data_IF_787735908850
#
_entry.id   IF_787735908850
#
_cell.length_a   1.000
_cell.length_b   1.000
_cell.length_c   1.000
_cell.angle_alpha   90.00
_cell.angle_beta   90.00
_cell.angle_gamma   90.00
#
_symmetry.space_group_name_H-M   'P 1'
#
loop_
_entity.id
_entity.type
_entity.pdbx_description
1 polymer ?
#
# COMPACT_ATOMS: atom_id res chain seq x y z
N UNK A 1 18.65 28.30 -11.17
CA UNK A 1 18.03 28.98 -10.37
C UNK A 1 16.16 29.07 -11.04
N UNK A 2 16.18 28.76 -11.54
CA UNK A 2 14.62 28.82 -12.41
C UNK A 2 13.52 27.97 -11.59
N UNK A 3 14.19 26.64 -10.70
CA UNK A 3 13.67 25.76 -10.29
C UNK A 3 12.79 26.42 -8.86
N UNK A 4 13.37 27.68 -8.32
CA UNK A 4 12.84 28.16 -7.06
C UNK A 4 12.21 28.87 -7.40
N UNK A 5 12.46 29.76 -7.96
CA UNK A 5 11.81 30.80 -8.98
C UNK A 5 10.68 30.85 -9.36
N UNK A 6 9.94 29.57 -9.92
CA UNK A 6 8.61 29.14 -10.60
C UNK A 6 8.35 27.75 -9.32
N UNK A 7 7.94 28.06 -8.04
CA UNK A 7 8.03 27.28 -6.74
C UNK A 7 6.59 26.41 -7.24
N UNK A 8 5.93 26.73 -7.80
CA UNK A 8 4.22 26.46 -7.89
C UNK A 8 3.93 26.11 -9.15
N UNK A 9 4.86 26.14 -10.52
CA UNK A 9 4.86 25.98 -12.03
C UNK A 9 4.87 24.30 -12.33
N UNK A 10 4.89 24.04 -12.83
CA UNK A 10 4.23 22.16 -13.56
C UNK A 10 5.64 21.45 -13.46
N UNK A 11 7.04 22.32 -13.99
CA UNK A 11 8.17 22.21 -13.69
C UNK A 11 8.80 22.53 -12.16
N UNK A 12 8.09 23.00 -11.25
CA UNK A 12 8.10 24.07 -10.53
C UNK A 12 8.93 23.23 -9.10
N UNK A 13 9.52 23.85 -8.36
CA UNK A 13 10.26 23.29 -7.22
C UNK A 13 9.07 22.63 -5.97
N UNK A 14 7.86 22.95 -6.46
CA UNK A 14 6.66 22.13 -5.01
C UNK A 14 6.63 20.60 -6.38
N UNK A 15 6.82 20.75 -7.28
CA UNK A 15 6.30 19.48 -7.80
C UNK A 15 7.04 19.10 -7.59
N UNK A 16 8.72 19.01 -7.92
CA UNK A 16 10.05 18.30 -7.89
C UNK A 16 10.44 17.42 -6.34
N UNK A 17 9.92 18.67 -5.75
CA UNK A 17 10.04 18.21 -3.96
C UNK A 17 8.96 17.10 -3.79
N UNK A 18 7.90 17.25 -4.09
CA UNK A 18 6.38 16.66 -3.65
C UNK A 18 7.07 15.19 -4.08
N UNK A 19 7.21 14.73 -4.98
CA UNK A 19 7.74 13.85 -5.69
C UNK A 19 8.85 13.09 -5.47
N UNK A 20 10.31 13.77 -5.41
CA UNK A 20 10.98 13.10 -4.66
C UNK A 20 10.61 12.36 -2.84
N UNK A 21 9.57 13.45 -2.21
CA UNK A 21 9.86 12.91 -0.95
C UNK A 21 8.90 12.10 -0.77
N UNK A 22 7.46 11.96 -2.63
CA UNK A 22 7.37 10.78 -2.50
C UNK A 22 7.70 9.56 -2.44
N UNK A 23 8.86 9.59 -3.13
CA UNK A 23 9.65 8.31 -4.15
C UNK A 23 10.49 8.24 -2.49
N UNK A 24 11.45 8.76 -1.93
CA UNK A 24 12.08 8.34 -0.87
C UNK A 24 11.15 8.06 0.69
N UNK A 25 10.32 8.54 0.34
CA UNK A 25 8.77 7.81 1.31
C UNK A 25 8.39 6.37 0.93
N UNK A 26 8.14 6.36 0.34
CA UNK A 26 7.93 5.27 -0.69
C UNK A 26 8.81 3.90 -0.58
N UNK A 27 9.89 4.11 -1.09
CA UNK A 27 10.75 3.20 -1.25
C UNK A 27 11.24 2.64 0.28
N UNK A 28 11.05 3.45 1.28
CA UNK A 28 11.39 3.64 2.55
C UNK A 28 9.94 2.77 3.52
N UNK A 29 8.65 2.79 2.78
CA UNK A 29 7.76 2.45 3.77
C UNK A 29 7.57 0.81 3.21
N UNK A 30 7.61 0.80 1.81
CA UNK A 30 7.29 -0.14 0.92
C UNK A 30 8.89 -1.68 1.43
N UNK A 31 9.97 -0.61 1.53
CA UNK A 31 10.97 -1.74 2.13
C UNK A 31 11.11 -2.03 3.47
N UNK A 32 10.49 -1.41 4.20
CA UNK A 32 10.03 -1.97 5.82
C UNK A 32 8.99 -3.04 5.63
N UNK A 33 8.14 -2.65 4.77
CA UNK A 33 7.15 -3.57 4.66
C UNK A 33 7.22 -4.76 4.85
N UNK A 34 8.34 -4.79 3.83
CA UNK A 34 8.61 -6.46 3.35
C UNK A 34 9.64 -6.78 4.00
N UNK A 35 10.62 -6.13 4.45
CA UNK A 35 11.65 -6.52 6.21
C UNK A 35 10.50 -6.86 7.07
N UNK A 36 9.41 -6.76 7.33
CA UNK A 36 8.66 -6.81 8.41
C UNK A 36 8.55 -8.50 7.77
N UNK A 37 7.60 -8.32 6.54
CA UNK A 37 6.91 -9.75 6.17
C UNK A 37 7.84 -10.83 5.48
N UNK A 38 9.02 -10.31 5.31
CA UNK A 38 10.13 -11.64 4.68
C UNK A 38 10.87 -12.25 5.32
N UNK A 39 12.01 -11.14 6.56
CA UNK A 39 12.56 -10.98 6.96
C UNK A 39 12.21 -11.59 8.62
N UNK A 40 11.58 -10.37 9.14
CA UNK A 40 11.80 -10.39 10.33
C UNK A 40 11.19 -11.56 11.14
N UNK A 41 10.03 -11.91 10.57
CA UNK A 41 8.72 -13.03 11.46
C UNK A 41 9.84 -14.30 10.90
N UNK A 42 10.56 -14.51 10.15
CA UNK A 42 11.31 -15.71 9.96
C UNK A 42 12.43 -16.02 10.64
N UNK A 43 13.09 -15.07 11.23
CA UNK A 43 14.38 -14.52 12.03
C UNK A 43 14.38 -14.62 13.13
N UNK A 44 12.95 -13.79 13.65
CA UNK A 44 12.22 -14.14 15.13
C UNK A 44 12.03 -15.36 15.85
N UNK A 45 11.36 -16.45 14.95
CA UNK A 45 11.30 -17.82 15.26
C UNK A 45 12.36 -19.02 15.36
N UNK A 46 13.43 -18.14 14.90
CA UNK A 46 14.75 -18.94 15.15
C UNK A 46 15.62 -18.37 16.64
N UNK A 47 15.02 -17.75 16.98
CA UNK A 47 15.64 -16.71 17.74
C UNK A 47 14.82 -16.81 19.49
N UNK A 48 15.47 -17.60 20.27
CA UNK A 48 15.45 -17.88 21.78
C UNK A 48 14.54 -16.86 22.17
N UNK A 49 13.82 -16.68 23.62
CA UNK A 49 12.94 -15.79 23.92
C UNK A 49 13.26 -14.36 24.39
N UNK A 50 14.26 -14.77 24.98
CA UNK A 50 15.72 -13.28 25.51
C UNK A 50 16.08 -12.32 24.28
N UNK A 51 16.77 -13.25 23.51
CA UNK A 51 17.12 -12.77 22.17
C UNK A 51 16.20 -11.81 21.39
N UNK A 52 14.94 -12.41 21.35
CA UNK A 52 13.78 -12.01 20.69
C UNK A 52 13.31 -10.72 21.42
N UNK A 53 13.14 -10.59 22.44
CA UNK A 53 12.63 -9.76 23.25
C UNK A 53 13.84 -8.28 23.22
N UNK A 54 15.34 -8.46 23.29
CA UNK A 54 16.25 -7.74 22.76
C UNK A 54 15.97 -7.20 21.24
N UNK A 55 16.13 -8.18 20.32
CA UNK A 55 15.73 -7.28 18.95
C UNK A 55 14.13 -6.52 18.85
N UNK A 56 13.07 -7.16 19.56
CA UNK A 56 12.15 -6.28 19.43
C UNK A 56 12.45 -4.89 20.02
N UNK A 57 12.68 -5.06 21.38
CA UNK A 57 13.24 -3.50 21.68
C UNK A 57 14.16 -2.32 20.65
N UNK A 58 15.15 -3.27 20.42
CA UNK A 58 16.37 -2.28 20.05
C UNK A 58 15.96 -2.04 18.17
N UNK A 59 15.30 -3.31 17.49
CA UNK A 59 15.34 -3.07 16.01
C UNK A 59 13.61 -2.85 15.96
N UNK A 60 12.80 -3.63 16.43
CA UNK A 60 11.50 -3.62 15.92
C UNK A 60 11.14 -2.04 16.28
N UNK A 61 11.32 -1.65 17.48
CA UNK A 61 10.21 -0.58 17.73
C UNK A 61 10.72 1.25 17.04
N UNK A 62 12.47 0.34 16.69
CA UNK A 62 12.73 1.60 15.74
C UNK A 62 12.35 1.44 14.09
N UNK A 63 11.81 0.84 13.67
CA UNK A 63 11.69 0.00 12.32
C UNK A 63 10.13 0.34 12.46
N UNK A 64 9.23 0.27 13.12
CA UNK A 64 7.62 0.53 13.44
C UNK A 64 7.76 2.05 13.32
N UNK A 65 8.68 2.73 14.12
CA UNK A 65 8.89 4.14 13.36
C UNK A 65 9.22 4.90 12.62
N UNK A 66 9.99 4.11 11.92
CA UNK A 66 10.27 4.87 10.39
C UNK A 66 8.99 4.24 9.39
N UNK A 67 8.04 2.91 9.35
CA UNK A 67 7.83 2.47 8.83
C UNK A 67 6.27 3.46 8.97
N UNK A 68 5.71 3.44 9.82
CA UNK A 68 4.57 4.77 10.15
C UNK A 68 4.49 6.09 9.35
N UNK A 69 6.08 6.82 9.97
CA UNK A 69 5.97 8.35 8.67
C UNK A 69 6.37 8.11 7.85
N UNK A 70 7.17 6.59 7.16
CA UNK A 70 7.23 6.86 5.78
C UNK A 70 6.01 6.85 4.87
N UNK A 71 5.10 5.67 5.70
CA UNK A 71 3.87 5.67 5.01
C UNK A 71 2.89 7.38 5.27
N UNK A 72 2.79 7.58 6.12
CA UNK A 72 2.43 8.82 5.99
C UNK A 72 3.00 9.89 5.15
N UNK A 73 4.56 10.55 5.09
CA UNK A 73 5.44 10.98 4.07
C UNK A 73 4.67 10.96 2.19
N UNK A 74 4.68 9.20 2.57
CA UNK A 74 4.19 8.82 1.11
C UNK A 74 3.11 9.29 1.04
N UNK A 75 1.81 9.30 1.86
CA UNK A 75 0.80 9.43 1.73
C UNK A 75 0.09 10.81 1.28
N UNK A 76 0.89 11.70 2.04
CA UNK A 76 0.56 13.26 2.32
C UNK A 76 1.64 13.39 1.27
N UNK A 77 2.54 13.37 0.19
CA UNK A 77 3.22 14.00 -0.95
C UNK A 77 2.28 13.47 -2.17
N UNK A 78 1.59 12.57 -1.68
CA UNK A 78 1.06 11.83 -3.06
C UNK A 78 -0.33 12.95 -3.59
N UNK A 79 -1.43 12.84 -1.89
CA UNK A 79 -2.15 13.91 -1.88
C UNK A 79 -1.45 15.47 -2.77
N UNK A 80 -0.25 16.15 -1.89
CA UNK A 80 -0.01 17.19 -2.54
C UNK A 80 0.67 17.05 -4.33
N UNK A 81 0.42 16.00 -4.65
CA UNK A 81 1.06 16.11 -6.10
C UNK A 81 -0.19 15.56 -6.98
N UNK A 82 -1.16 15.41 -6.32
CA UNK A 82 -2.77 15.23 -7.11
C UNK A 82 -3.43 16.50 -6.78
N UNK A 83 -3.30 17.41 -5.51
CA UNK A 83 -3.80 18.42 -5.54
C UNK A 83 -3.30 19.95 -6.13
N UNK A 84 -1.99 19.51 -6.24
CA UNK A 84 -0.62 20.81 -7.03
C UNK A 84 -1.68 20.29 -8.85
N UNK A 85 -1.28 19.33 -9.07
CA UNK A 85 -1.70 18.91 -10.57
C UNK A 85 -3.01 19.49 -11.00
N UNK A 86 -4.30 19.51 -10.04
CA UNK A 86 -5.33 19.88 -9.71
C UNK A 86 -5.39 21.50 -9.96
N UNK A 87 -4.46 22.51 -8.97
CA UNK A 87 -4.69 23.53 -8.51
C UNK A 87 -4.23 24.40 -9.95
N UNK A 88 -3.05 23.63 -10.56
CA UNK A 88 -2.31 24.27 -11.95
C UNK A 88 -2.94 23.87 -13.54
N UNK A 89 -4.24 23.24 -13.50
CA UNK A 89 -4.46 22.91 -14.58
C UNK A 89 -4.16 22.17 -15.39
N UNK A 90 -3.17 21.05 -15.07
CA UNK A 90 -2.07 20.16 -15.47
C UNK A 90 -3.30 18.39 -14.76
N UNK A 91 -4.31 18.56 -13.93
CA UNK A 91 -5.25 17.40 -14.16
C UNK A 91 -6.64 18.03 -15.32
N UNK A 92 -6.42 17.51 -16.64
CA UNK A 92 -7.91 17.79 -17.40
C UNK A 92 -9.15 17.32 -16.36
N UNK A 93 -10.14 18.04 -17.14
CA UNK A 93 -11.55 17.75 -16.07
C UNK A 93 -11.93 16.39 -16.06
N UNK A 94 -11.85 15.56 -17.35
CA UNK A 94 -12.13 14.20 -17.53
C UNK A 94 -10.67 13.30 -16.91
N UNK A 95 -9.99 13.52 -16.55
CA UNK A 95 -8.53 12.65 -16.10
C UNK A 95 -8.84 11.78 -15.35
N UNK A 96 -9.78 11.67 -14.46
CA UNK A 96 -10.53 10.45 -14.11
C UNK A 96 -11.10 9.89 -14.34
N UNK A 97 -11.77 9.90 -16.28
CA UNK A 97 -12.24 9.09 -16.86
C UNK A 97 -10.87 8.30 -17.77
N UNK A 98 -10.02 8.59 -17.97
CA UNK A 98 -8.97 8.03 -18.37
C UNK A 98 -8.30 7.09 -18.87
N UNK A 99 -7.72 6.00 -19.10
CA UNK A 99 -6.93 5.15 -18.58
C UNK A 99 -5.95 5.54 -17.56
N UNK A 100 -5.09 6.67 -17.70
CA UNK A 100 -4.35 6.73 -16.77
C UNK A 100 -4.95 7.39 -15.05
N UNK A 101 -5.80 8.11 -14.96
CA UNK A 101 -6.72 8.38 -14.41
C UNK A 101 -7.12 7.55 -13.34
N UNK A 102 -7.99 6.18 -13.63
CA UNK A 102 -8.78 4.80 -13.16
C UNK A 102 -7.13 4.60 -12.86
N UNK A 103 -6.11 4.45 -13.14
CA UNK A 103 -4.84 3.52 -12.95
C UNK A 103 -4.38 4.33 -11.53
N UNK A 104 -3.75 5.22 -11.35
CA UNK A 104 -3.90 6.13 -10.58
C UNK A 104 -4.84 5.74 -9.23
N UNK A 105 -6.12 6.24 -9.27
CA UNK A 105 -7.39 5.72 -8.64
C UNK A 105 -7.11 4.97 -8.18
N UNK A 106 -6.91 4.01 -8.36
CA UNK A 106 -6.36 2.66 -7.95
C UNK A 106 -5.66 2.14 -6.83
N UNK A 107 -4.40 2.71 -7.27
CA UNK A 107 -2.91 2.75 -6.75
C UNK A 107 -3.27 3.85 -5.32
N UNK A 108 -3.89 5.19 -5.53
CA UNK A 108 -4.28 6.06 -4.43
C UNK A 108 -5.40 4.95 -3.53
N UNK A 109 -6.52 4.34 -3.92
CA UNK A 109 -7.20 4.19 -2.67
C UNK A 109 -6.43 2.51 -2.04
N UNK A 110 -5.65 1.74 -2.79
CA UNK A 110 -4.63 0.68 -1.80
C UNK A 110 -3.72 1.68 -1.11
N UNK A 111 -3.04 2.51 -1.44
CA UNK A 111 -2.09 3.18 -0.51
C UNK A 111 -2.46 4.00 0.64
N UNK A 112 -3.92 4.61 0.25
CA UNK A 112 -4.90 5.04 1.18
C UNK A 112 -4.88 4.10 2.42
N UNK A 113 -5.64 2.62 1.91
CA UNK A 113 -6.00 1.97 2.68
C UNK A 113 -4.51 1.19 2.92
N UNK A 114 -3.72 1.28 2.50
CA UNK A 114 -2.86 0.68 3.31
C UNK A 114 -1.77 1.85 4.18
N UNK A 115 -1.83 2.67 4.49
CA UNK A 115 -1.33 3.74 5.45
C UNK A 115 -2.28 3.96 6.30
N UNK A 116 -3.36 4.03 5.94
CA UNK A 116 -4.42 3.66 7.17
C UNK A 116 -4.41 2.41 8.28
N UNK A 117 -4.00 1.05 7.38
CA UNK A 117 -4.00 -0.01 7.90
C UNK A 117 -2.39 -0.02 9.14
N UNK A 118 -1.41 0.85 8.44
CA UNK A 118 -0.21 0.91 9.57
C UNK A 118 -0.43 1.98 10.98
N UNK A 119 -1.14 2.74 10.47
CA UNK A 119 -1.59 3.41 11.70
C UNK A 119 -2.59 3.27 12.52
N UNK A 120 -3.92 2.66 11.96
CA UNK A 120 -5.02 2.29 12.91
C UNK A 120 -4.95 0.72 13.13
N UNK A 121 -4.17 -0.09 12.61
CA UNK A 121 -4.42 -1.58 12.78
C UNK A 121 -3.18 -1.67 13.82
N UNK A 122 -2.09 -1.95 12.44
CA UNK A 122 -0.79 -2.52 12.93
C UNK A 122 -0.21 -1.75 13.74
N UNK A 123 -0.03 -0.30 13.99
CA UNK A 123 0.61 -0.20 14.77
C UNK A 123 0.44 0.20 16.33
N UNK A 124 -1.74 -0.06 16.86
CA UNK A 124 -1.77 -0.08 18.27
C UNK A 124 -1.89 -1.68 18.61
N UNK A 125 -2.03 -2.68 17.93
CA UNK A 125 -1.29 -4.15 17.71
C UNK A 125 -0.26 -4.62 17.78
N UNK A 126 0.62 -3.57 17.46
CA UNK A 126 1.97 -4.13 17.83
C UNK A 126 2.20 -3.43 18.93
N UNK A 127 2.18 -2.71 19.71
CA UNK A 127 2.04 -1.69 21.38
C UNK A 127 1.51 -3.16 21.96
N UNK A 128 0.22 -3.66 22.24
CA UNK A 128 0.26 -4.58 22.76
C UNK A 128 1.15 -5.91 22.69
N UNK A 129 1.05 -6.50 21.67
CA UNK A 129 2.14 -7.37 21.41
C UNK A 129 3.27 -7.59 21.72
N UNK A 130 4.16 -6.45 21.36
CA UNK A 130 5.75 -6.05 21.33
C UNK A 130 5.54 -5.89 23.08
N UNK A 131 4.84 -5.08 23.49
CA UNK A 131 4.53 -4.58 24.93
C UNK A 131 4.77 -6.04 25.71
N UNK A 132 3.90 -6.61 25.20
CA UNK A 132 3.65 -8.03 26.21
C UNK A 132 5.33 -8.86 26.21
N UNK A 133 5.72 -8.80 25.29
CA UNK A 133 7.36 -9.70 24.86
C UNK A 133 8.04 -9.06 25.17
N UNK A 134 8.10 -7.67 25.53
CA UNK A 134 9.16 -7.09 26.27
C UNK A 134 9.31 -7.10 27.60
N UNK A 135 7.85 -7.11 28.54
CA UNK A 135 7.62 -7.51 29.60
C UNK A 135 8.03 -9.14 30.13
N UNK A 136 7.77 -9.85 29.27
CA UNK A 136 7.83 -11.18 29.93
C UNK A 136 9.38 -11.44 29.68
N UNK A 137 10.41 -10.64 28.97
CA UNK A 137 11.18 -10.72 28.58
C UNK A 137 12.47 -10.20 30.09
N UNK A 138 11.66 -9.44 30.98
CA UNK A 138 12.22 -8.77 31.78
C UNK A 138 11.60 -9.68 33.01
N UNK A 139 11.14 -10.49 33.10
CA UNK A 139 10.64 -11.65 34.22
C UNK A 139 8.95 -10.89 34.56
N UNK A 140 8.25 -10.08 33.71
CA UNK A 140 6.65 -10.32 34.12
C UNK A 140 6.04 -11.08 33.65
N UNK A 141 4.27 -10.73 33.73
CA UNK A 141 3.62 -11.86 32.89
C UNK A 141 3.20 -11.36 31.54
N UNK A 142 2.82 -12.43 30.84
CA UNK A 142 2.43 -12.17 29.67
C UNK A 142 0.89 -11.43 29.56
N UNK A 143 0.62 -10.32 28.21
CA UNK A 143 -0.52 -9.66 28.66
C UNK A 143 -1.68 -11.24 27.40
N UNK A 144 -2.69 -11.52 27.68
CA UNK A 144 -3.88 -12.75 27.26
C UNK A 144 -3.96 -11.92 26.28
N UNK A 145 -4.39 -10.36 25.44
CA UNK A 145 -5.00 -10.07 24.40
C UNK A 145 -3.25 -10.37 23.11
N UNK A 146 -2.08 -10.08 23.87
CA UNK A 146 -1.47 -10.01 22.67
C UNK A 146 -1.36 -11.21 21.74
N UNK A 147 -1.54 -12.57 21.80
CA UNK A 147 -1.87 -13.24 20.53
C UNK A 147 -2.41 -12.84 20.05
N UNK A 148 -3.57 -12.04 20.32
CA UNK A 148 -5.04 -12.29 19.14
C UNK A 148 -4.30 -10.49 18.65
N UNK A 149 -3.63 -9.55 19.33
CA UNK A 149 -3.06 -8.37 18.83
C UNK A 149 -1.66 -8.43 17.67
N UNK A 150 -0.94 -9.60 18.13
CA UNK A 150 -0.10 -9.78 17.02
C UNK A 150 -0.25 -10.33 16.16
N UNK A 151 -1.71 -11.66 15.86
CA UNK A 151 -2.59 -11.89 14.45
C UNK A 151 -3.04 -10.92 13.71
N UNK A 152 -3.44 -9.61 14.47
CA UNK A 152 -4.36 -8.80 14.02
C UNK A 152 -3.37 -7.48 12.94
N UNK A 153 -2.41 -7.37 13.59
CA UNK A 153 -0.85 -6.69 12.76
C UNK A 153 -0.78 -7.01 11.87
N UNK A 154 -0.48 -8.91 12.30
CA UNK A 154 0.17 -9.80 11.09
C UNK A 154 -0.57 -10.61 9.84
N UNK A 155 -1.97 -10.26 10.01
CA UNK A 155 -2.73 -10.21 8.65
C UNK A 155 -2.60 -9.29 8.27
N UNK A 156 -3.23 -7.68 8.75
CA UNK A 156 -2.99 -6.14 8.43
C UNK A 156 -2.00 -5.86 7.57
N UNK A 157 -0.33 -6.61 7.86
CA UNK A 157 0.48 -6.25 7.51
C UNK A 157 0.96 -7.45 6.30
N UNK A 158 0.01 -8.09 6.25
CA UNK A 158 -0.24 -9.54 4.95
C UNK A 158 -0.56 -8.47 3.72
N UNK A 159 -2.15 -8.51 3.90
CA UNK A 159 -2.53 -7.43 3.35
C UNK A 159 -2.03 -6.48 2.23
N UNK A 160 -1.48 -5.35 3.32
CA UNK A 160 -0.61 -4.35 2.90
C UNK A 160 0.29 -5.23 1.81
N UNK A 161 1.01 -6.71 1.83
CA UNK A 161 2.09 -7.04 1.18
C UNK A 161 1.45 -7.42 -0.50
N UNK A 162 0.35 -8.21 -0.34
CA UNK A 162 -0.55 -8.31 -1.01
C UNK A 162 -0.64 -7.11 -2.25
N UNK A 163 -1.42 -5.92 -1.52
CA UNK A 163 -1.98 -4.60 -1.90
C UNK A 163 -0.44 -3.75 -2.60
N UNK A 164 0.75 -3.91 -1.75
CA UNK A 164 1.36 -3.30 -2.93
C UNK A 164 1.94 -3.62 -4.01
N UNK A 165 2.13 -4.71 -4.24
CA UNK A 165 2.20 -5.36 -5.53
C UNK A 165 1.41 -4.57 -6.46
N UNK A 166 0.43 -4.62 -7.04
CA UNK A 166 -0.97 -4.15 -7.89
C UNK A 166 -0.73 -2.62 -7.56
N UNK A 167 -0.73 -1.75 -6.10
CA UNK A 167 -0.17 -0.85 -5.88
C UNK A 167 1.20 0.09 -6.90
N UNK A 168 2.39 -0.87 -6.56
CA UNK A 168 2.93 -0.12 -7.42
C UNK A 168 3.00 -0.24 -9.07
N UNK A 169 2.37 -0.94 -9.55
CA UNK A 169 2.70 -1.54 -10.85
C UNK A 169 1.68 -0.29 -11.64
N UNK A 170 -0.13 0.14 -10.72
CA UNK A 170 -0.80 1.02 -11.00
C UNK A 170 -0.33 2.09 -10.82
N UNK A 171 0.45 2.37 -10.10
CA UNK A 171 1.49 3.97 -9.62
C UNK A 171 2.57 4.59 -11.09
N UNK A 172 2.99 3.34 -12.13
CA UNK A 172 3.46 3.31 -12.82
C UNK A 172 2.65 3.65 -14.07
N UNK A 173 1.56 2.87 -13.95
CA UNK A 173 0.57 3.25 -15.14
C UNK A 173 0.40 3.91 -15.98
N UNK A 174 0.38 5.58 -15.75
CA UNK A 174 0.35 6.32 -16.32
C UNK A 174 0.89 6.89 -17.41
N UNK A 175 2.73 6.50 -17.12
CA UNK A 175 3.29 6.68 -17.76
C UNK A 175 4.10 5.59 -18.69
N UNK A 176 3.45 4.60 -18.56
CA UNK A 176 4.33 3.32 -18.73
C UNK A 176 3.12 2.28 -19.54
N UNK A 177 1.57 2.36 -19.04
CA UNK A 177 0.96 1.51 -19.66
C UNK A 177 -0.51 2.13 -20.30
N UNK A 178 -1.30 2.98 -19.55
CA UNK A 178 -2.07 3.80 -20.17
C UNK A 178 -2.12 4.56 -21.62
N UNK A 179 -0.66 4.81 -22.36
CA UNK A 179 -0.98 5.51 -23.59
C UNK A 179 -1.24 3.86 -24.75
N UNK A 180 -1.09 3.29 -24.16
CA UNK A 180 -1.43 1.61 -25.00
C UNK A 180 -2.86 1.69 -24.94
N UNK A 181 -3.64 2.00 -23.83
CA UNK A 181 -5.00 2.01 -23.79
C UNK A 181 -5.79 3.27 -23.82
N UNK A 182 -5.36 3.74 -25.02
CA UNK A 182 -6.30 4.94 -25.17
C UNK A 182 -5.89 6.28 -25.10
N UNK A 183 -5.10 6.65 -23.84
CA UNK A 183 -4.38 8.03 -23.26
C UNK A 183 -3.31 8.73 -24.51
N UNK A 184 -3.56 8.31 -25.57
CA UNK A 184 -2.62 9.04 -26.30
C UNK A 184 -3.10 10.63 -26.48
N UNK A 185 -2.37 11.45 -25.89
CA UNK A 185 -2.15 12.62 -26.28
C UNK A 185 -1.69 13.56 -27.53
N UNK A 186 -2.32 14.52 -27.53
CA UNK A 186 -2.53 15.60 -28.89
C UNK A 186 -3.22 15.25 -30.09
N UNK A 187 -4.51 15.74 -30.01
CA UNK A 187 -5.44 15.90 -31.01
C UNK A 187 -6.69 15.68 -30.93
N UNK A 188 -7.40 15.34 -30.03
CA UNK A 188 -8.81 15.30 -29.50
C UNK A 188 -9.39 14.47 -29.56
N UNK A 189 -8.78 12.99 -29.95
CA UNK A 189 -9.49 11.72 -30.26
C UNK A 189 -8.44 10.37 -30.11
N UNK A 190 -8.96 10.42 -28.42
CA UNK A 190 -8.63 9.11 -27.94
C UNK A 190 -9.49 8.51 -26.78
N UNK A 191 -9.96 7.29 -27.20
CA UNK A 191 -11.29 6.92 -26.61
C UNK A 191 -10.74 5.60 -25.59
N UNK A 192 -10.39 6.67 -24.39
CA UNK A 192 -10.10 5.48 -23.10
C UNK A 192 -11.54 4.53 -22.77
N UNK A 193 -11.29 3.83 -21.94
CA UNK A 193 -12.30 3.00 -21.38
C UNK A 193 -13.47 3.23 -21.55
N UNK A 194 -14.87 2.85 -22.35
CA UNK A 194 -15.69 3.14 -22.54
C UNK A 194 -16.56 3.46 -21.12
N UNK A 195 -17.62 4.15 -20.73
CA UNK A 195 -18.32 4.18 -19.52
C UNK A 195 -18.09 3.06 -18.76
N UNK A 196 -19.42 1.68 -19.56
CA UNK A 196 -19.74 0.44 -18.96
C UNK A 196 -18.10 -0.29 -18.92
N UNK A 197 -17.07 -0.08 -19.53
CA UNK A 197 -15.60 -0.50 -19.73
C UNK A 197 -15.18 -0.09 -18.20
N UNK A 198 -15.25 1.35 -17.95
CA UNK A 198 -14.67 2.08 -16.36
C UNK A 198 -15.53 1.75 -15.35
N UNK A 199 -16.93 1.21 -15.40
CA UNK A 199 -17.44 0.74 -14.22
C UNK A 199 -17.19 -0.91 -14.16
N UNK A 200 -16.57 -1.68 -15.24
CA UNK A 200 -16.31 -2.81 -14.87
C UNK A 200 -15.04 -2.88 -14.27
N UNK A 201 -14.15 -1.90 -14.58
CA UNK A 201 -13.01 -2.18 -13.67
C UNK A 201 -13.16 -1.64 -12.88
N UNK A 202 -13.91 -0.44 -11.94
CA UNK A 202 -13.88 -0.34 -10.67
C UNK A 202 -14.74 -1.81 -9.80
N UNK A 203 -15.65 -2.13 -10.51
CA UNK A 203 -16.83 -2.94 -9.62
C UNK A 203 -15.82 -4.22 -9.31
N UNK A 204 -14.72 -4.74 -10.07
CA UNK A 204 -13.82 -6.03 -9.81
C UNK A 204 -13.10 -5.78 -8.93
N UNK A 205 -12.18 -4.61 -9.17
CA UNK A 205 -10.97 -3.70 -8.53
C UNK A 205 -11.90 -3.79 -6.86
N UNK A 206 -12.77 -3.01 -6.83
CA UNK A 206 -13.73 -2.66 -5.51
C UNK A 206 -13.79 -4.50 -4.79
N UNK A 207 -14.49 -5.36 -5.24
CA UNK A 207 -14.72 -6.53 -5.26
C UNK A 207 -13.60 -6.89 -4.25
N UNK A 208 -12.35 -6.88 -5.40
CA UNK A 208 -11.10 -7.88 -4.97
C UNK A 208 -10.96 -7.15 -3.42
N UNK A 209 -10.78 -5.29 -3.61
CA UNK A 209 -10.56 -4.55 -2.60
C UNK A 209 -11.10 -4.74 -1.28
N UNK A 210 -12.13 -5.14 -1.08
CA UNK A 210 -12.91 -5.06 -0.08
C UNK A 210 -13.11 -6.67 0.41
N UNK A 211 -12.99 -7.29 -0.22
CA UNK A 211 -12.90 -8.86 -0.08
C UNK A 211 -11.64 -9.43 0.84
N UNK A 212 -10.82 -8.51 0.28
CA UNK A 212 -9.44 -8.92 0.58
C UNK A 212 -8.85 -8.18 2.27
N UNK A 213 -9.64 -6.84 2.20
CA UNK A 213 -9.39 -6.40 3.26
C UNK A 213 -10.46 -6.35 4.25
N UNK A 214 -11.80 -6.83 4.60
CA UNK A 214 -12.64 -7.76 5.42
C UNK A 214 -12.06 -8.61 5.90
N UNK A 215 -11.40 -9.21 5.07
CA UNK A 215 -11.13 -10.79 5.20
C UNK A 215 -10.01 -10.46 5.68
N UNK A 216 -8.67 -9.54 6.03
CA UNK A 216 -7.75 -9.25 6.79
C UNK A 216 -7.83 -8.73 8.20
N UNK A 217 -9.11 -7.56 7.94
CA UNK A 217 -9.74 -7.57 9.36
C UNK A 217 -10.11 -8.22 10.27
N UNK A 218 -10.45 -9.71 9.66
CA UNK A 218 -11.13 -10.95 10.69
C UNK A 218 -12.48 -10.07 10.14
N UNK A 219 -13.33 -9.84 9.49
CA UNK A 219 -15.13 -9.29 8.89
C UNK A 219 -15.37 -10.44 8.54
N UNK A 220 -14.47 -11.44 7.89
CA UNK A 220 -14.87 -12.58 7.39
C UNK A 220 -14.98 -13.76 7.79
N UNK A 221 -15.53 -13.99 8.90
CA UNK A 221 -15.31 -15.35 9.70
C UNK A 221 -14.21 -15.43 10.27
N UNK A 222 -13.46 -14.37 11.00
CA UNK A 222 -12.39 -14.53 11.76
C UNK A 222 -11.02 -14.12 10.95
N UNK A 223 -10.15 -14.20 11.59
CA UNK A 223 -8.41 -14.31 11.10
C UNK A 223 -7.93 -15.35 10.76
N UNK A 224 -8.94 -17.22 10.94
CA UNK A 224 -8.23 -17.97 10.31
C UNK A 224 -9.46 -18.60 9.34
N UNK A 225 -10.39 -17.37 8.60
CA UNK A 225 -10.64 -17.74 7.13
C UNK A 225 -10.27 -18.42 5.90
N UNK A 226 -10.81 -19.29 5.43
CA UNK A 226 -10.39 -20.07 3.89
C UNK A 226 -9.67 -19.26 3.52
N UNK A 227 -10.16 -17.92 2.95
CA UNK A 227 -9.51 -16.94 2.32
C UNK A 227 -8.10 -16.38 2.94
N UNK A 228 -8.38 -15.96 4.10
CA UNK A 228 -6.71 -15.61 4.86
C UNK A 228 -5.67 -16.94 4.82
N UNK A 229 -6.01 -18.09 4.97
CA UNK A 229 -5.27 -19.47 4.68
C UNK A 229 -4.75 -19.26 2.97
N UNK A 230 -5.50 -19.58 2.28
CA UNK A 230 -5.12 -19.38 1.03
C UNK A 230 -4.07 -18.16 0.10
N UNK A 231 -4.27 -17.49 0.52
CA UNK A 231 -3.66 -15.83 0.49
C UNK A 231 -2.30 -15.26 1.43
N UNK A 232 -3.07 -15.16 2.82
CA UNK A 232 -2.22 -14.59 3.46
C UNK A 232 -1.27 -15.12 4.26
N UNK A 233 -1.33 -16.39 4.76
CA UNK A 233 -0.79 -17.49 5.54
C UNK A 233 0.49 -17.05 5.34
N UNK A 234 1.54 -17.12 3.93
CA UNK A 234 2.42 -17.59 3.41
C UNK A 234 2.58 -16.59 2.92
N UNK A 235 3.95 -15.85 2.92
CA UNK A 235 4.23 -14.80 2.23
C UNK A 235 4.48 -15.55 0.97
N UNK A 236 5.00 -16.09 0.47
CA UNK A 236 4.87 -16.79 -1.11
C UNK A 236 4.14 -16.81 -1.55
N UNK A 237 2.63 -17.15 -1.33
CA UNK A 237 1.32 -17.16 -1.62
C UNK A 237 0.84 -15.91 -1.63
N UNK A 238 0.53 -14.78 -0.77
CA UNK A 238 0.63 -13.00 -0.73
C UNK A 238 1.07 -13.14 -1.91
N UNK A 239 2.36 -13.35 -2.56
CA UNK A 239 3.33 -12.75 -3.50
C UNK A 239 2.64 -12.83 -4.96
N UNK A 240 2.20 -14.19 -4.65
CA UNK A 240 1.57 -14.86 -6.27
C UNK A 240 0.46 -14.58 -6.55
N UNK A 241 -0.94 -14.51 -5.32
CA UNK A 241 -2.00 -13.57 -5.67
C UNK A 241 -1.65 -12.36 -5.81
N UNK A 242 -0.40 -11.21 -5.42
CA UNK A 242 -0.39 -10.03 -5.91
C UNK A 242 -0.29 -9.87 -7.18
N UNK A 243 0.77 -11.08 -7.74
CA UNK A 243 1.18 -10.58 -9.04
C UNK A 243 -0.33 -11.20 -10.07
N UNK A 244 -1.21 -12.02 -9.70
CA UNK A 244 -2.24 -12.79 -10.41
C UNK A 244 -3.21 -11.18 -10.05
N UNK A 245 -3.37 -11.06 -9.14
CA UNK A 245 -4.55 -9.73 -8.83
C UNK A 245 -3.86 -8.75 -9.94
N UNK A 246 -2.85 -8.59 -9.78
CA UNK A 246 -2.65 -7.00 -11.41
C UNK A 246 -2.25 -7.93 -11.93
N UNK A 247 -2.04 -9.39 -12.70
CA UNK A 247 -2.35 -9.61 -14.08
C UNK A 247 -3.67 -9.69 -14.71
N UNK A 248 -4.91 -10.25 -13.47
CA UNK A 248 -6.31 -9.97 -13.80
C UNK A 248 -6.86 -8.68 -13.92
N UNK A 249 -5.89 -7.36 -13.34
CA UNK A 249 -6.78 -6.48 -13.37
C UNK A 249 -5.80 -5.43 -14.89
N UNK A 250 -4.60 -6.18 -15.16
CA UNK A 250 -4.14 -5.34 -16.43
C UNK A 250 -4.99 -5.87 -17.78
N UNK A 251 -5.14 -7.53 -17.88
CA UNK A 251 -6.16 -8.16 -18.88
C UNK A 251 -7.58 -7.71 -18.62
N UNK A 252 -7.74 -7.14 -17.97
CA UNK A 252 -9.13 -6.54 -17.74
C UNK A 252 -9.30 -5.32 -18.22
N UNK A 253 -8.21 -4.33 -18.30
CA UNK A 253 -8.20 -3.01 -19.14
C UNK A 253 -7.97 -3.56 -20.72
N UNK A 254 -7.13 -4.75 -20.74
CA UNK A 254 -7.28 -5.10 -22.48
C UNK A 254 -8.52 -5.37 -22.68
N UNK A 255 -8.98 -5.84 -22.19
CA UNK A 255 -10.87 -6.75 -22.30
C UNK A 255 -11.69 -5.50 -22.55
N UNK A 256 -11.63 -4.07 -21.71
CA UNK A 256 -12.65 -3.73 -21.61
C UNK A 256 -12.26 -1.60 -21.88
N UNK A 257 -11.47 -1.75 -22.81
CA UNK A 257 -10.97 -0.75 -23.60
C UNK A 257 -10.50 -0.64 -24.63
#
# INVERSE_FOLDING_TARGET
MELFSDWMGTGGGGQAIGRYAHYLGGITWIGLLYFFNFIQGSAFAEMSDGARGEALRKITWRTLWWFRWAAMLTWVSGIWILAHNRAFGELMPDYWNTSAGVGIAFGALLGTTMAANVWMVIWPAQQIAIGSSVKVSEGGEADPEAPAAAKRAARASRVNTLFSIPLIFFMMWPSHFAPAFGDVNMGGVGLGPSAGGRWTLWIVFLVIWVVMELSALGKMGGYDNGLNKLVLDKHQDTIKFGFLITIVLYLLFEIVT
#
